data_IF_888090254306
#
_entry.id   IF_888090254306
#
_cell.length_a   1.000
_cell.length_b   1.000
_cell.length_c   1.000
_cell.angle_alpha   90.00
_cell.angle_beta   90.00
_cell.angle_gamma   90.00
#
_symmetry.space_group_name_H-M   'P 1'
#
loop_
_entity.id
_entity.type
_entity.pdbx_description
1 polymer ?
#
# COMPACT_ATOMS: atom_id res chain seq x y z
N UNK A 1 -25.47 31.77 7.37
CA UNK A 1 -23.78 31.77 7.74
C UNK A 1 -23.35 31.86 8.93
N UNK A 2 -22.52 31.35 8.96
CA UNK A 2 -21.71 30.77 10.29
C UNK A 2 -20.37 31.96 10.52
N UNK A 3 -20.21 32.59 11.78
CA UNK A 3 -19.93 33.92 11.85
C UNK A 3 -18.19 33.30 11.99
N UNK A 4 -17.34 34.16 10.89
CA UNK A 4 -15.85 34.35 11.00
C UNK A 4 -15.46 34.55 12.05
N UNK A 5 -15.10 33.03 12.72
CA UNK A 5 -14.15 33.42 14.14
C UNK A 5 -12.90 34.11 13.51
N UNK A 6 -12.58 35.60 13.75
CA UNK A 6 -11.17 36.03 13.58
C UNK A 6 -10.30 34.95 14.49
N UNK A 7 -9.91 34.10 13.52
CA UNK A 7 -8.73 33.42 14.09
C UNK A 7 -7.41 33.76 13.87
N UNK A 8 -6.80 34.19 14.72
CA UNK A 8 -5.36 34.47 14.96
C UNK A 8 -4.63 33.34 13.67
N UNK A 9 -3.89 34.07 12.70
CA UNK A 9 -3.25 33.41 11.32
C UNK A 9 -2.08 32.21 12.78
N UNK A 10 -2.08 31.16 12.43
CA UNK A 10 -1.37 30.28 13.03
C UNK A 10 0.41 30.70 12.64
N UNK A 11 1.11 30.85 13.54
CA UNK A 11 2.44 31.47 12.81
C UNK A 11 2.96 32.91 13.70
N UNK A 12 1.45 33.27 13.67
CA UNK A 12 1.55 35.16 14.14
C UNK A 12 2.59 35.96 15.72
N UNK A 13 2.93 34.42 16.43
CA UNK A 13 3.37 34.50 17.42
C UNK A 13 5.09 34.89 17.59
N UNK A 14 5.41 36.02 18.21
CA UNK A 14 6.74 36.57 17.91
C UNK A 14 6.98 36.59 19.54
N UNK A 15 7.85 35.66 20.55
CA UNK A 15 8.42 35.89 21.93
C UNK A 15 9.36 36.82 21.86
N UNK A 16 8.96 37.57 23.11
CA UNK A 16 9.94 38.40 23.54
C UNK A 16 11.17 37.80 24.35
N UNK A 17 11.22 36.78 24.81
CA UNK A 17 12.57 35.83 25.85
C UNK A 17 12.61 35.40 24.56
N UNK A 18 12.99 35.36 23.05
CA UNK A 18 14.09 34.82 22.24
C UNK A 18 15.30 35.42 22.56
N UNK A 19 15.83 34.58 22.76
CA UNK A 19 17.65 34.50 23.64
C UNK A 19 18.35 35.50 22.20
N UNK A 20 19.21 36.75 22.37
CA UNK A 20 19.77 36.66 21.17
C UNK A 20 21.16 36.81 21.17
N UNK A 21 22.01 36.04 20.23
CA UNK A 21 23.39 35.70 20.58
C UNK A 21 24.45 36.22 21.40
N UNK A 22 24.13 37.84 21.72
CA UNK A 22 24.64 38.20 22.17
C UNK A 22 24.54 38.09 23.84
N UNK A 23 23.05 37.80 24.38
CA UNK A 23 23.27 37.73 25.38
C UNK A 23 23.48 36.04 25.63
N UNK A 24 23.36 35.29 24.65
CA UNK A 24 23.82 33.59 25.07
C UNK A 24 25.23 33.85 25.54
N UNK A 25 25.77 34.56 24.46
CA UNK A 25 27.44 34.51 24.68
C UNK A 25 27.88 35.32 26.65
N UNK A 26 26.95 36.04 26.57
CA UNK A 26 27.68 36.47 28.39
C UNK A 26 26.61 35.55 29.11
N UNK A 27 26.29 34.59 28.81
CA UNK A 27 25.96 33.43 29.66
C UNK A 27 26.95 32.29 29.73
N UNK A 28 27.09 31.70 28.64
CA UNK A 28 28.04 31.31 28.05
C UNK A 28 29.41 31.32 28.74
N UNK A 29 29.86 32.68 29.14
CA UNK A 29 30.99 33.39 29.44
C UNK A 29 31.04 32.88 30.87
N UNK A 30 30.21 33.13 31.80
CA UNK A 30 29.69 32.92 33.19
C UNK A 30 29.48 31.71 33.60
N UNK A 31 29.16 30.91 32.69
CA UNK A 31 29.24 29.60 33.15
C UNK A 31 31.18 28.63 32.71
N UNK A 32 31.96 29.36 31.94
CA UNK A 32 33.37 28.88 31.86
C UNK A 32 33.83 29.64 32.99
N UNK A 33 33.45 30.89 33.95
CA UNK A 33 34.31 31.26 34.50
C UNK A 33 34.23 30.57 36.33
N UNK A 34 33.64 29.99 36.40
CA UNK A 34 33.27 29.27 37.53
C UNK A 34 32.52 30.69 38.71
N UNK A 35 32.39 31.66 37.98
CA UNK A 35 31.77 32.81 39.15
C UNK A 35 30.27 32.73 39.04
N UNK A 36 29.94 33.31 39.84
CA UNK A 36 28.26 33.44 40.31
C UNK A 36 27.84 34.84 39.35
N UNK A 37 26.87 35.08 38.77
CA UNK A 37 26.17 36.51 38.45
C UNK A 37 26.19 37.30 38.88
N UNK A 38 26.39 38.44 39.45
CA UNK A 38 26.56 39.56 39.80
C UNK A 38 25.99 40.47 39.12
N UNK A 39 25.11 41.01 40.13
CA UNK A 39 24.45 42.77 40.20
C UNK A 39 23.34 42.46 39.01
N UNK A 40 23.24 43.66 38.08
CA UNK A 40 22.25 43.55 37.09
C UNK A 40 22.07 42.23 35.98
N UNK A 41 23.17 41.67 35.90
CA UNK A 41 22.90 40.51 35.37
C UNK A 41 22.53 39.27 35.78
N UNK A 42 22.75 39.05 36.70
CA UNK A 42 22.00 38.13 37.99
C UNK A 42 20.06 38.49 37.95
N UNK A 43 19.97 40.12 37.98
CA UNK A 43 18.63 40.55 38.07
C UNK A 43 18.19 40.27 36.58
N UNK A 44 18.99 40.18 35.85
CA UNK A 44 18.26 40.15 34.35
C UNK A 44 18.28 38.27 34.13
N UNK A 45 18.74 37.72 34.72
CA UNK A 45 18.57 36.10 34.13
C UNK A 45 17.55 35.57 35.36
N UNK A 46 17.46 35.91 36.49
CA UNK A 46 16.38 35.49 37.57
C UNK A 46 15.06 35.85 36.96
N UNK A 47 14.70 37.24 36.03
CA UNK A 47 13.68 37.57 35.46
C UNK A 47 13.46 36.78 33.88
N UNK A 48 14.33 36.58 33.52
CA UNK A 48 14.14 35.52 32.74
C UNK A 48 13.80 34.06 32.75
N UNK A 49 14.14 33.33 33.98
CA UNK A 49 14.15 32.63 34.85
C UNK A 49 12.71 31.95 35.34
N UNK A 50 11.87 33.57 35.57
CA UNK A 50 10.35 33.70 36.19
C UNK A 50 9.34 33.49 34.87
N UNK A 51 9.91 33.94 34.02
CA UNK A 51 8.72 34.37 33.08
C UNK A 51 8.81 33.37 31.64
N UNK A 52 10.01 32.71 32.10
CA UNK A 52 9.96 31.46 31.17
C UNK A 52 9.42 30.43 30.84
N UNK A 53 8.67 29.90 32.42
CA UNK A 53 8.11 29.07 32.31
C UNK A 53 6.26 29.55 31.63
N UNK A 54 6.15 30.14 31.88
CA UNK A 54 4.93 31.31 31.31
C UNK A 54 4.90 30.89 29.85
N UNK A 55 6.02 31.48 29.41
CA UNK A 55 5.91 31.62 27.97
C UNK A 55 6.21 30.24 26.98
N UNK A 56 6.55 29.19 27.89
CA UNK A 56 6.68 27.63 27.44
C UNK A 56 5.24 27.42 26.80
N UNK A 57 4.55 27.72 28.06
CA UNK A 57 3.15 27.16 28.56
C UNK A 57 2.46 27.29 27.32
N UNK A 58 2.36 28.94 26.80
CA UNK A 58 1.93 29.59 25.95
C UNK A 58 1.87 28.90 24.41
N UNK A 59 3.57 28.68 24.25
CA UNK A 59 3.94 27.91 22.80
C UNK A 59 3.27 26.75 22.89
N UNK A 60 3.41 25.84 24.06
CA UNK A 60 2.67 24.52 24.04
C UNK A 60 1.27 24.43 23.94
N UNK A 61 0.71 25.50 24.25
CA UNK A 61 -0.93 25.83 23.30
C UNK A 61 -1.13 26.03 22.06
N UNK A 62 0.28 26.94 21.83
CA UNK A 62 -0.28 27.23 20.06
C UNK A 62 0.21 26.12 19.50
N UNK A 63 0.94 25.16 19.72
CA UNK A 63 1.69 24.21 19.18
C UNK A 63 0.55 23.20 19.18
N UNK A 64 0.25 23.03 19.76
CA UNK A 64 -1.15 21.74 20.11
C UNK A 64 -2.52 22.41 19.48
N UNK A 65 -2.81 23.63 19.58
CA UNK A 65 -3.76 24.11 18.47
C UNK A 65 -3.23 23.89 16.99
N UNK A 66 -2.18 24.63 16.35
CA UNK A 66 -1.71 24.37 15.36
C UNK A 66 -1.47 22.76 14.38
N UNK A 67 -0.84 21.75 15.46
CA UNK A 67 -1.22 20.15 15.59
C UNK A 67 -2.87 19.45 15.28
N UNK A 68 -3.69 20.28 15.86
CA UNK A 68 -4.97 19.94 16.03
C UNK A 68 -5.86 20.47 14.81
N UNK A 69 -4.94 22.05 14.40
CA UNK A 69 -5.63 22.25 12.92
C UNK A 69 -4.70 21.49 11.39
N UNK A 70 -3.93 21.09 11.79
CA UNK A 70 -2.84 20.41 10.64
C UNK A 70 -3.46 18.76 10.68
N UNK A 71 -3.59 18.17 12.08
CA UNK A 71 -4.70 16.51 11.69
C UNK A 71 -5.76 16.87 11.40
N UNK A 72 -6.48 17.94 11.23
CA UNK A 72 -8.14 17.94 10.81
C UNK A 72 -7.55 18.10 9.01
N UNK A 73 -6.88 18.56 8.69
CA UNK A 73 -6.36 19.46 7.21
C UNK A 73 -6.03 18.20 6.61
N UNK A 74 -5.22 17.30 7.48
CA UNK A 74 -4.49 15.76 7.10
C UNK A 74 -5.92 15.21 6.93
N UNK A 75 -6.86 14.28 7.21
CA UNK A 75 -8.27 14.22 7.55
C UNK A 75 -9.36 14.51 6.40
N UNK A 76 -9.17 16.19 6.20
CA UNK A 76 -9.83 16.28 5.21
C UNK A 76 -9.43 15.89 3.91
N UNK A 77 -7.65 16.54 3.74
CA UNK A 77 -7.21 15.49 2.48
C UNK A 77 -7.12 14.34 2.19
N UNK A 78 -7.03 13.45 3.19
CA UNK A 78 -7.50 12.08 2.66
C UNK A 78 -8.56 11.45 2.18
N UNK A 79 -9.74 12.30 2.78
CA UNK A 79 -10.93 12.09 2.22
C UNK A 79 -11.17 12.64 0.93
N UNK A 80 -10.94 13.79 0.55
CA UNK A 80 -11.09 14.45 -0.61
C UNK A 80 -10.42 13.31 -1.49
N UNK A 81 -9.08 12.88 -1.47
CA UNK A 81 -8.01 12.04 -1.98
C UNK A 81 -9.06 10.86 -2.91
N UNK A 82 -9.55 10.11 -1.80
CA UNK A 82 -10.52 9.01 -1.32
C UNK A 82 -11.50 8.85 -2.19
N UNK A 83 -12.46 10.33 -2.32
CA UNK A 83 -13.55 10.61 -3.00
C UNK A 83 -12.79 10.90 -4.40
N UNK A 84 -11.73 11.45 -4.59
CA UNK A 84 -11.47 11.68 -6.26
C UNK A 84 -10.90 10.00 -6.96
N UNK A 85 -10.39 9.20 -6.30
CA UNK A 85 -10.28 7.92 -6.80
C UNK A 85 -11.76 7.36 -7.17
N UNK A 86 -12.57 6.95 -6.14
CA UNK A 86 -13.46 6.28 -5.86
C UNK A 86 -14.08 6.86 -7.41
N UNK A 87 -14.37 8.33 -7.52
CA UNK A 87 -14.83 8.89 -8.74
C UNK A 87 -14.53 8.69 -10.15
N UNK A 88 -12.28 8.47 -10.33
CA UNK A 88 -11.78 7.94 -11.26
C UNK A 88 -12.17 6.74 -11.55
N UNK A 89 -12.51 5.66 -10.23
CA UNK A 89 -12.59 4.28 -10.96
C UNK A 89 -13.90 4.23 -11.11
N UNK A 90 -15.45 4.94 -10.98
CA UNK A 90 -16.17 4.96 -11.40
C UNK A 90 -16.17 5.40 -12.95
N UNK A 91 -15.30 6.09 -13.55
CA UNK A 91 -15.35 6.50 -14.91
C UNK A 91 -14.29 5.60 -15.84
N UNK A 92 -13.64 4.93 -15.10
CA UNK A 92 -12.73 3.60 -15.24
C UNK A 92 -12.77 2.69 -16.94
N UNK A 93 -12.23 2.17 -17.43
CA UNK A 93 -12.85 2.11 -18.68
C UNK A 93 -13.21 0.85 -18.85
N UNK A 94 -12.27 0.06 -17.82
CA UNK A 94 -13.09 -1.68 -16.98
C UNK A 94 -14.13 -1.96 -16.91
N UNK A 95 -15.07 -0.92 -16.33
CA UNK A 95 -16.74 -1.16 -15.86
C UNK A 95 -17.45 -0.94 -16.85
N UNK A 96 -17.51 -0.88 -18.44
CA UNK A 96 -17.82 -1.03 -19.80
C UNK A 96 -17.22 -1.56 -20.68
N UNK A 97 -16.76 -3.07 -19.77
CA UNK A 97 -16.37 -4.19 -21.32
C UNK A 97 -17.27 -4.49 -21.96
N UNK A 98 -17.53 -4.79 -22.73
CA UNK A 98 -18.07 -5.97 -23.32
C UNK A 98 -17.93 -7.53 -23.12
N UNK A 99 -19.18 -8.23 -22.53
CA UNK A 99 -19.09 -9.23 -21.88
C UNK A 99 -18.20 -10.26 -22.42
N UNK A 100 -17.59 -10.14 -23.58
CA UNK A 100 -16.76 -10.83 -24.32
C UNK A 100 -15.60 -10.76 -24.13
N UNK A 101 -15.11 -9.59 -24.04
CA UNK A 101 -14.08 -8.58 -23.67
C UNK A 101 -13.13 -9.23 -22.17
N UNK A 102 -14.72 -9.15 -21.54
CA UNK A 102 -14.51 -9.54 -19.87
C UNK A 102 -14.56 -11.06 -19.63
N UNK A 103 -15.31 -12.56 -20.75
CA UNK A 103 -14.77 -13.61 -20.73
C UNK A 103 -13.17 -13.24 -21.09
N UNK A 104 -12.54 -13.14 -21.59
CA UNK A 104 -11.41 -12.82 -22.85
C UNK A 104 -10.32 -12.64 -21.54
N UNK A 105 -10.80 -11.44 -20.59
CA UNK A 105 -9.93 -11.26 -19.16
C UNK A 105 -9.83 -12.79 -18.24
N UNK A 106 -10.78 -13.20 -18.02
CA UNK A 106 -11.28 -14.14 -16.96
C UNK A 106 -10.67 -15.54 -17.17
N UNK A 107 -10.30 -15.72 -18.66
CA UNK A 107 -10.32 -16.52 -19.27
C UNK A 107 -8.32 -16.43 -19.36
N UNK A 108 -8.08 -15.33 -19.35
CA UNK A 108 -6.22 -15.34 -19.41
C UNK A 108 -6.28 -15.46 -17.74
N UNK A 109 -6.82 -14.92 -16.94
CA UNK A 109 -6.80 -15.13 -15.19
C UNK A 109 -6.37 -16.58 -14.89
N UNK A 110 -7.70 -17.04 -15.43
CA UNK A 110 -7.75 -18.68 -15.37
C UNK A 110 -6.62 -19.49 -15.86
N UNK A 111 -5.99 -19.91 -15.23
CA UNK A 111 -4.49 -20.95 -15.18
C UNK A 111 -5.12 -21.56 -16.11
N UNK A 112 -4.78 -22.11 -17.26
CA UNK A 112 -5.29 -23.25 -18.10
C UNK A 112 -4.43 -24.47 -17.40
N UNK A 113 -4.74 -25.28 -16.30
CA UNK A 113 -3.79 -26.25 -16.00
C UNK A 113 -3.35 -27.35 -16.69
N UNK A 114 -2.04 -26.46 -16.38
CA UNK A 114 -0.87 -27.07 -17.05
C UNK A 114 0.38 -27.54 -16.17
N UNK A 115 -0.24 -28.37 -14.97
CA UNK A 115 1.33 -28.78 -14.18
C UNK A 115 1.41 -28.03 -13.18
N UNK A 116 1.04 -28.77 -11.78
CA UNK A 116 1.76 -29.02 -10.87
C UNK A 116 2.50 -27.49 -10.28
N UNK A 117 1.94 -26.53 -9.74
CA UNK A 117 3.33 -25.82 -9.14
C UNK A 117 3.03 -26.33 -7.50
N UNK A 118 3.79 -27.57 -7.54
CA UNK A 118 4.62 -27.76 -6.10
C UNK A 118 5.08 -26.91 -5.37
N UNK A 119 4.56 -26.07 -4.79
CA UNK A 119 5.56 -25.40 -3.87
C UNK A 119 5.82 -26.81 -2.37
N UNK A 120 6.87 -26.96 -2.42
CA UNK A 120 7.01 -28.10 -1.38
C UNK A 120 8.00 -26.67 -0.66
N UNK A 121 7.19 -26.02 0.76
CA UNK A 121 8.34 -25.59 1.13
C UNK A 121 8.01 -26.75 2.47
N UNK A 122 9.14 -26.92 2.11
CA UNK A 122 10.04 -28.16 3.62
C UNK A 122 10.24 -27.37 4.41
N UNK A 123 9.43 -27.07 5.18
CA UNK A 123 9.60 -26.50 6.66
C UNK A 123 8.59 -27.84 7.77
N UNK A 124 9.63 -28.46 8.32
CA UNK A 124 9.66 -29.03 9.38
C UNK A 124 8.79 -28.24 10.65
N UNK A 125 7.16 -28.22 10.70
CA UNK A 125 6.52 -27.56 11.79
C UNK A 125 5.28 -28.44 11.68
N UNK A 126 5.62 -29.49 13.29
CA UNK A 126 4.95 -30.89 13.65
C UNK A 126 3.66 -30.47 14.34
N UNK A 127 2.86 -29.68 13.36
CA UNK A 127 1.46 -29.20 13.96
C UNK A 127 -0.06 -29.71 13.00
N UNK A 128 0.05 -31.53 12.80
CA UNK A 128 -0.96 -32.03 12.16
C UNK A 128 -2.39 -31.88 12.60
N UNK A 129 -2.99 -30.68 13.13
CA UNK A 129 -4.08 -30.02 13.11
C UNK A 129 -4.24 -28.84 12.57
N UNK A 130 -3.34 -28.07 11.37
CA UNK A 130 -4.27 -26.74 10.63
C UNK A 130 -4.74 -27.45 9.46
N UNK A 131 -6.61 -27.67 9.30
CA UNK A 131 -6.80 -27.26 8.15
C UNK A 131 -5.91 -27.22 6.92
N UNK A 132 -5.80 -28.05 6.13
CA UNK A 132 -5.36 -26.43 4.52
C UNK A 132 -6.78 -26.14 4.22
N UNK A 133 -6.62 -24.29 4.56
CA UNK A 133 -7.32 -23.43 4.10
C UNK A 133 -7.64 -23.95 2.67
N UNK A 134 -8.96 -24.34 2.42
CA UNK A 134 -9.54 -24.27 0.99
C UNK A 134 -9.64 -23.29 0.16
N UNK A 135 -8.40 -23.43 -0.31
CA UNK A 135 -8.30 -21.78 -0.99
C UNK A 135 -9.24 -22.53 -2.27
N UNK A 136 -9.51 -21.17 -3.08
CA UNK A 136 -10.45 -21.04 -3.97
C UNK A 136 -9.89 -22.10 -4.86
N UNK A 137 -10.38 -22.96 -5.96
CA UNK A 137 -9.26 -23.79 -6.78
C UNK A 137 -8.94 -22.31 -7.70
N UNK A 138 -9.33 -21.52 -8.45
CA UNK A 138 -8.75 -20.06 -8.53
C UNK A 138 -9.20 -19.09 -8.26
N UNK A 139 -7.75 -18.75 -7.11
CA UNK A 139 -7.62 -17.21 -6.39
C UNK A 139 -7.56 -15.99 -7.63
N UNK A 140 -7.29 -16.69 -8.42
CA UNK A 140 -6.75 -15.16 -9.47
C UNK A 140 -8.27 -14.67 -10.16
N UNK A 141 -9.51 -15.61 -10.18
CA UNK A 141 -10.70 -14.92 -10.55
C UNK A 141 -11.47 -14.48 -9.36
N UNK A 142 -11.20 -14.79 -8.51
CA UNK A 142 -11.53 -14.00 -7.08
C UNK A 142 -11.05 -13.16 -6.95
N UNK A 143 -9.50 -12.45 -7.32
CA UNK A 143 -9.17 -11.25 -7.23
C UNK A 143 -9.53 -10.19 -7.93
N UNK A 144 -9.73 -10.82 -9.14
CA UNK A 144 -9.91 -10.28 -10.29
C UNK A 144 -12.21 -9.80 -10.29
N UNK A 145 -12.74 -10.71 -9.41
CA UNK A 145 -14.02 -10.47 -8.75
C UNK A 145 -14.24 -9.20 -8.42
N UNK A 146 -12.95 -8.46 -7.38
CA UNK A 146 -13.19 -6.91 -6.79
C UNK A 146 -13.12 -6.04 -7.46
N UNK A 147 -13.04 -6.02 -8.79
CA UNK A 147 -12.50 -4.71 -9.17
C UNK A 147 -13.65 -3.75 -9.48
N UNK A 148 -15.12 -4.67 -9.58
CA UNK A 148 -16.40 -4.09 -9.70
C UNK A 148 -17.64 -4.96 -9.86
N UNK A 149 -18.96 -4.79 -9.13
CA UNK A 149 -19.85 -5.93 -8.98
C UNK A 149 -20.37 -6.50 -10.05
N UNK A 150 -20.66 -5.67 -11.29
CA UNK A 150 -20.23 -6.30 -12.62
C UNK A 150 -19.63 -7.27 -12.53
N UNK A 151 -17.83 -7.40 -12.56
CA UNK A 151 -17.30 -8.11 -12.87
C UNK A 151 -17.32 -9.26 -11.80
N UNK A 152 -17.85 -8.97 -10.28
CA UNK A 152 -17.89 -10.41 -9.65
C UNK A 152 -19.42 -11.08 -9.85
N UNK A 153 -20.59 -10.06 -10.88
CA UNK A 153 -21.58 -11.21 -10.88
C UNK A 153 -21.54 -12.03 -12.27
N UNK A 154 -20.65 -11.40 -13.49
CA UNK A 154 -20.24 -12.29 -14.63
C UNK A 154 -19.36 -13.75 -13.97
N UNK A 155 -18.24 -13.66 -13.09
CA UNK A 155 -17.64 -14.66 -12.88
C UNK A 155 -18.54 -15.28 -12.64
N UNK A 156 -19.56 -15.04 -11.58
CA UNK A 156 -20.39 -15.97 -10.61
C UNK A 156 -20.89 -16.80 -11.63
N UNK A 157 -21.70 -16.05 -12.49
CA UNK A 157 -22.80 -16.37 -13.70
C UNK A 157 -22.23 -17.44 -14.67
N UNK A 158 -20.98 -17.20 -14.89
CA UNK A 158 -20.09 -18.04 -16.08
C UNK A 158 -19.57 -19.52 -15.43
N UNK A 159 -20.28 -20.20 -15.62
CA UNK A 159 -20.04 -21.57 -15.09
C UNK A 159 -18.90 -22.33 -15.70
N UNK A 160 -18.57 -21.88 -17.12
CA UNK A 160 -17.06 -22.49 -17.90
C UNK A 160 -15.95 -21.63 -17.18
N UNK A 161 -16.31 -20.95 -16.90
CA UNK A 161 -15.09 -20.23 -15.66
C UNK A 161 -14.43 -20.85 -14.41
N UNK A 162 -15.48 -22.45 -13.73
CA UNK A 162 -15.15 -22.99 -13.14
C UNK A 162 -14.71 -24.15 -13.35
N UNK A 163 -15.86 -24.75 -14.45
CA UNK A 163 -15.55 -26.23 -14.89
C UNK A 163 -14.27 -26.29 -15.54
N UNK A 164 -13.47 -27.27 -15.04
CA UNK A 164 -12.05 -27.78 -15.98
C UNK A 164 -12.72 -28.65 -16.82
N UNK A 165 -13.29 -28.44 -18.16
CA UNK A 165 -13.43 -29.49 -19.21
C UNK A 165 -11.80 -30.41 -19.11
N UNK A 166 -12.37 -31.61 -18.52
CA UNK A 166 -11.35 -32.54 -18.90
C UNK A 166 -11.94 -33.28 -20.02
N UNK A 167 -11.49 -32.80 -21.09
CA UNK A 167 -11.09 -33.89 -22.53
C UNK A 167 -10.15 -34.68 -22.52
N UNK A 168 -10.99 -36.15 -21.84
CA UNK A 168 -9.94 -37.19 -21.62
C UNK A 168 -9.85 -37.34 -23.84
N UNK A 169 -8.80 -36.62 -24.12
CA UNK A 169 -7.88 -37.30 -25.47
C UNK A 169 -7.46 -38.23 -25.28
N UNK A 170 -8.13 -39.49 -26.09
CA UNK A 170 -8.11 -40.81 -25.99
C UNK A 170 -6.83 -40.83 -26.30
N UNK A 171 -5.64 -41.13 -26.03
CA UNK A 171 -4.00 -41.67 -26.38
C UNK A 171 -5.07 -42.73 -26.94
N UNK A 172 -5.06 -42.33 -29.03
CA UNK A 172 -4.90 -43.21 -29.15
C UNK A 172 -3.53 -44.29 -29.56
N UNK A 173 -3.83 -45.35 -29.10
CA UNK A 173 -1.89 -46.08 -28.94
C UNK A 173 -1.53 -45.53 -30.75
N UNK A 174 -1.02 -45.08 -30.86
CA UNK A 174 0.46 -44.47 -32.22
C UNK A 174 0.80 -46.66 -32.34
N UNK A 175 -0.11 -47.15 -33.22
CA UNK A 175 0.14 -48.28 -33.25
C UNK A 175 1.50 -48.03 -34.71
N UNK A 176 2.46 -48.41 -33.75
CA UNK A 176 3.76 -48.09 -34.28
C UNK A 176 4.15 -49.88 -34.77
N UNK A 177 3.80 -50.11 -36.36
CA UNK A 177 4.36 -50.95 -36.61
C UNK A 177 5.52 -50.95 -37.21
N UNK A 178 6.70 -50.58 -36.34
CA UNK A 178 8.17 -51.39 -36.43
C UNK A 178 8.50 -52.88 -36.71
N UNK A 179 8.41 -52.74 -37.88
CA UNK A 179 9.23 -53.55 -38.28
C UNK A 179 10.28 -53.58 -38.23
N UNK A 180 11.36 -54.21 -38.00
CA UNK A 180 12.95 -54.28 -37.52
C UNK A 180 13.85 -53.86 -38.11
N UNK A 181 14.62 -53.36 -38.55
CA UNK A 181 15.83 -52.66 -39.22
C UNK A 181 16.43 -51.22 -39.14
N UNK A 182 17.67 -51.44 -38.77
CA UNK A 182 18.62 -50.15 -38.76
C UNK A 182 18.26 -48.74 -38.62
N UNK A 183 18.69 -48.23 -37.39
CA UNK A 183 20.44 -47.80 -37.51
C UNK A 183 20.45 -46.50 -38.17
N UNK A 184 20.67 -45.01 -37.56
CA UNK A 184 21.67 -44.48 -37.36
C UNK A 184 21.07 -42.76 -37.48
N UNK A 185 21.91 -42.43 -36.17
CA UNK A 185 22.10 -40.76 -36.55
C UNK A 185 20.64 -39.69 -35.88
N UNK A 186 20.95 -38.98 -34.52
CA UNK A 186 20.38 -37.42 -34.86
C UNK A 186 21.08 -36.69 -35.19
N UNK A 187 20.66 -35.59 -35.67
CA UNK A 187 20.64 -34.47 -35.20
C UNK A 187 19.06 -33.57 -35.39
N UNK A 188 19.15 -33.09 -33.98
CA UNK A 188 17.87 -31.87 -33.81
C UNK A 188 17.80 -30.72 -35.24
N UNK A 189 16.70 -30.72 -35.46
CA UNK A 189 15.49 -29.72 -36.05
C UNK A 189 14.22 -29.47 -35.84
N UNK A 190 13.52 -28.70 -35.34
CA UNK A 190 12.55 -27.79 -35.82
C UNK A 190 10.96 -29.05 -36.49
N UNK A 191 10.26 -28.83 -35.79
CA UNK A 191 8.97 -29.22 -36.71
C UNK A 191 7.92 -28.46 -36.16
N UNK A 192 7.97 -27.24 -36.66
CA UNK A 192 6.84 -26.47 -36.35
C UNK A 192 5.29 -26.70 -37.11
N UNK A 193 4.35 -27.15 -36.98
CA UNK A 193 3.53 -27.83 -37.21
C UNK A 193 2.08 -27.17 -37.01
N UNK A 194 0.35 -26.79 -37.33
CA UNK A 194 -0.07 -25.89 -38.19
C UNK A 194 -1.45 -25.40 -37.93
N UNK A 195 -1.35 -24.25 -37.40
CA UNK A 195 -2.91 -23.30 -37.56
C UNK A 195 -3.57 -24.16 -38.84
N UNK A 196 -5.04 -24.83 -38.63
CA UNK A 196 -6.39 -24.48 -38.85
C UNK A 196 -7.88 -24.73 -38.27
#
# INVERSE_FOLDING_TARGET
MPPRRNRRLPGSFTSKLMPTDKTWGDIRTILRANGLPSGATAASMRAYIDEAPAQLELYDEEMEAVQGVLKRLEMERWAVEKQAAACESAFAPVRRLPPEVLLNVFRFLSPMTTGVSSTYHDSDDENRWYRPKKRSRRPELMTAAHVCWHWRQFVLETSTLWTTEWVKMPLQPLQCRCSAAAVDKVPLHECRVPLH
#
